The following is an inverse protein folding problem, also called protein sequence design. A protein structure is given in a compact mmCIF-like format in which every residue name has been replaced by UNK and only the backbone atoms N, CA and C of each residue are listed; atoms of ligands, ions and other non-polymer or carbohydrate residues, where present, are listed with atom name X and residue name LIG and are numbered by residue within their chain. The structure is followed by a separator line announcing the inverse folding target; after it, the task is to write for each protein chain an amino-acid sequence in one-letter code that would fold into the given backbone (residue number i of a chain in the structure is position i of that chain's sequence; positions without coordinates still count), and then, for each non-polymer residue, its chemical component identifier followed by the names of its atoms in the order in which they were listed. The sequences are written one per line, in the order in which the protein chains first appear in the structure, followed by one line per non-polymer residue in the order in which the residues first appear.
data_IF_122266568005
#
_entry.id   IF_122266568005
#
_cell.length_a   1.000
_cell.length_b   1.000
_cell.length_c   1.000
_cell.angle_alpha   90.00
_cell.angle_beta   90.00
_cell.angle_gamma   90.00
#
_symmetry.space_group_name_H-M   'P 1'
#
loop_
_entity.id
_entity.type
_entity.pdbx_description
1 polymer ?
#
# COMPACT_ATOMS: atom_id res chain seq x y z
N UNK A 1 -25.38 20.66 14.49
CA UNK A 1 -24.60 20.44 13.29
C UNK A 1 -23.12 19.77 13.72
N UNK A 2 -23.08 18.91 13.55
CA UNK A 2 -21.69 17.95 13.88
C UNK A 2 -20.53 18.53 13.26
N UNK A 3 -19.82 19.72 13.68
CA UNK A 3 -18.40 20.11 13.10
C UNK A 3 -17.56 18.84 13.05
N UNK A 4 -17.16 18.45 11.80
CA UNK A 4 -16.58 17.04 11.87
C UNK A 4 -14.76 17.90 11.57
N UNK A 5 -14.16 17.53 12.42
CA UNK A 5 -12.68 18.48 11.90
C UNK A 5 -12.20 17.69 10.62
N UNK A 6 -11.45 18.19 9.88
CA UNK A 6 -11.50 17.91 8.46
C UNK A 6 -9.53 17.60 8.62
N UNK A 7 -9.24 16.70 8.79
CA UNK A 7 -7.55 16.13 8.82
C UNK A 7 -7.07 16.18 7.66
N UNK A 8 -6.24 17.11 7.48
CA UNK A 8 -5.51 17.24 5.95
C UNK A 8 -4.43 16.58 5.91
N UNK A 9 -3.67 16.21 4.98
CA UNK A 9 -2.64 14.86 4.88
C UNK A 9 -1.92 15.36 3.42
N UNK A 10 -0.78 15.61 3.79
CA UNK A 10 0.53 16.02 2.59
C UNK A 10 0.47 15.00 1.20
N UNK A 11 0.13 13.92 1.60
CA UNK A 11 -0.28 12.48 0.77
C UNK A 11 -1.39 12.01 0.39
N UNK A 12 -2.45 11.23 0.10
CA UNK A 12 -3.55 10.42 0.03
C UNK A 12 -3.44 9.74 -1.13
N UNK A 13 -2.85 8.61 -0.60
CA UNK A 13 -2.84 7.28 -1.56
C UNK A 13 -4.08 6.39 -1.40
N UNK A 14 -5.10 5.97 -2.39
CA UNK A 14 -6.00 4.90 -2.42
C UNK A 14 -5.73 3.78 -3.30
N UNK A 15 -5.91 3.19 -2.33
CA UNK A 15 -5.68 1.82 -2.52
C UNK A 15 -4.21 1.12 -1.58
N UNK A 16 -3.93 0.01 -1.07
CA UNK A 16 -2.98 -0.71 -0.45
C UNK A 16 -2.38 -1.63 -1.73
N UNK A 17 -2.02 -1.60 -2.52
CA UNK A 17 -1.36 -2.18 -3.51
C UNK A 17 -0.27 -2.40 -3.55
N UNK A 18 0.84 -3.19 -4.25
CA UNK A 18 2.19 -2.48 -4.30
C UNK A 18 2.85 -1.30 -4.62
N UNK A 19 2.40 -1.03 -5.39
CA UNK A 19 2.41 0.27 -5.96
C UNK A 19 2.39 1.59 -4.61
N UNK A 20 1.23 1.55 -3.88
CA UNK A 20 1.14 2.65 -2.83
C UNK A 20 2.21 1.88 -1.57
N UNK A 21 1.78 0.91 -1.57
CA UNK A 21 3.32 0.54 -0.36
C UNK A 21 4.55 0.74 -0.37
N UNK A 22 4.87 0.85 -1.78
CA UNK A 22 6.10 1.24 -2.16
C UNK A 22 5.91 2.82 -2.22
N UNK A 23 5.38 3.28 -2.72
CA UNK A 23 5.13 4.91 -2.45
C UNK A 23 5.50 5.50 -0.98
N UNK A 24 4.73 5.02 -0.14
CA UNK A 24 4.44 4.89 0.95
C UNK A 24 5.86 4.78 2.01
N UNK A 25 6.99 3.96 1.94
CA UNK A 25 7.69 3.28 2.18
C UNK A 25 9.00 5.06 1.92
N UNK A 26 8.79 5.24 0.86
CA UNK A 26 9.69 6.17 0.48
C UNK A 26 8.67 7.89 1.46
N UNK A 27 7.45 8.10 1.26
CA UNK A 27 7.05 9.38 1.99
C UNK A 27 7.25 9.08 3.33
N UNK A 28 7.05 7.90 3.92
CA UNK A 28 7.39 7.87 5.28
C UNK A 28 8.87 8.02 6.10
N UNK A 29 9.60 7.69 5.15
CA UNK A 29 10.99 8.08 5.41
C UNK A 29 11.30 9.69 5.33
N UNK A 30 10.76 10.17 4.79
CA UNK A 30 11.18 11.88 4.23
C UNK A 30 10.20 12.27 5.48
N UNK A 31 9.37 11.31 6.20
CA UNK A 31 8.30 12.05 7.26
C UNK A 31 7.21 12.72 7.07
N UNK A 32 6.81 12.57 5.36
CA UNK A 32 5.57 13.50 4.83
C UNK A 32 4.65 12.51 5.67
N UNK A 33 3.52 13.53 5.91
CA UNK A 33 2.20 12.94 6.26
C UNK A 33 1.22 12.37 5.11
N UNK A 34 1.60 10.81 5.31
CA UNK A 34 0.74 10.14 4.37
C UNK A 34 -0.02 9.41 4.77
N UNK A 35 -1.65 9.44 4.42
CA UNK A 35 -2.58 8.77 4.61
C UNK A 35 -2.58 7.32 3.58
N UNK A 36 -2.62 6.22 3.73
CA UNK A 36 -3.13 5.25 2.63
C UNK A 36 -4.71 4.59 3.36
N UNK A 37 -6.00 4.43 2.11
CA UNK A 37 -7.02 4.20 2.15
C UNK A 37 -6.91 2.68 1.78
N UNK A 38 -7.31 1.76 2.11
CA UNK A 38 -7.96 0.35 1.68
C UNK A 38 -9.32 -0.13 1.90
N UNK A 39 -9.63 -0.25 1.06
CA UNK A 39 -11.33 -0.40 1.17
C UNK A 39 -11.03 -2.30 1.30
N UNK A 40 -10.16 -3.36 0.69
CA UNK A 40 -10.43 -4.91 0.66
C UNK A 40 -8.93 -5.44 1.63
N UNK A 41 -8.10 -5.57 0.71
CA UNK A 41 -7.16 -6.27 1.27
C UNK A 41 -5.72 -5.70 0.76
N UNK A 42 -4.45 -5.24 2.03
CA UNK A 42 -3.19 -4.96 1.76
C UNK A 42 -2.60 -5.59 0.82
N UNK A 43 -1.79 -5.11 0.00
CA UNK A 43 -1.51 -5.67 -1.19
C UNK A 43 -1.88 -6.02 -2.39
N UNK A 44 -2.91 -5.73 -2.24
CA UNK A 44 -3.89 -5.83 -3.55
C UNK A 44 -4.35 -7.44 -3.96
N UNK A 45 -3.72 -7.61 -5.53
CA UNK A 45 -3.97 -8.55 -6.25
C UNK A 45 -2.48 -9.56 -5.62
N UNK A 46 -1.41 -9.03 -5.31
CA UNK A 46 -0.15 -9.90 -5.02
C UNK A 46 -0.87 -10.26 -4.10
N UNK A 47 -1.12 -9.65 -2.86
CA UNK A 47 -1.64 -10.62 -1.84
C UNK A 47 -2.46 -12.04 -1.89
N UNK A 48 -3.09 -11.82 -3.21
CA UNK A 48 -3.79 -13.40 -3.53
C UNK A 48 -3.67 -14.01 -4.60
N UNK A 49 -2.80 -13.67 -4.94
CA UNK A 49 -1.98 -14.63 -5.98
C UNK A 49 -1.16 -15.35 -5.12
N UNK A 50 -1.52 -16.86 -5.83
CA UNK A 50 -1.01 -18.04 -5.30
C UNK A 50 0.83 -17.79 -5.30
N UNK A 51 1.30 -17.71 -6.67
CA UNK A 51 2.46 -17.28 -7.03
C UNK A 51 2.97 -15.86 -7.86
N UNK A 52 4.03 -15.36 -7.30
CA UNK A 52 4.44 -14.42 -8.02
C UNK A 52 5.83 -15.08 -8.82
N UNK A 53 5.81 -15.33 -10.04
CA UNK A 53 7.41 -15.97 -10.25
C UNK A 53 8.25 -14.59 -10.95
N UNK A 54 7.69 -13.83 -11.76
CA UNK A 54 7.90 -12.74 -12.48
C UNK A 54 8.68 -11.24 -11.45
N UNK A 55 8.79 -11.15 -10.24
CA UNK A 55 8.86 -10.29 -9.50
C UNK A 55 10.13 -10.45 -9.40
N UNK A 56 11.06 -9.28 -9.70
CA UNK A 56 12.67 -9.15 -9.38
C UNK A 56 13.15 -9.27 -8.22
N UNK A 57 14.06 -9.73 -8.02
CA UNK A 57 14.83 -10.09 -6.67
C UNK A 57 14.44 -11.75 -6.05
N UNK A 58 13.57 -12.02 -6.77
CA UNK A 58 12.70 -13.62 -6.28
C UNK A 58 13.07 -14.85 -7.19
N UNK A 59 14.40 -15.13 -7.40
CA UNK A 59 14.58 -16.24 -8.53
C UNK A 59 13.71 -17.20 -8.38
N UNK A 60 13.38 -17.46 -7.09
CA UNK A 60 12.26 -18.85 -6.83
C UNK A 60 11.06 -18.54 -6.90
N UNK A 61 10.52 -17.08 -7.36
CA UNK A 61 9.64 -16.57 -6.91
C UNK A 61 9.20 -16.63 -5.35
N UNK A 62 8.06 -15.81 -5.46
CA UNK A 62 7.50 -15.50 -4.03
C UNK A 62 5.64 -15.79 -3.84
N UNK A 63 5.12 -16.44 -2.93
CA UNK A 63 3.83 -16.87 -2.39
C UNK A 63 3.25 -15.57 -1.97
N UNK A 64 1.91 -14.97 -1.93
CA UNK A 64 1.31 -14.16 -1.96
C UNK A 64 0.90 -14.24 -0.32
N UNK A 65 -0.39 -13.88 0.18
CA UNK A 65 -0.73 -13.62 1.74
C UNK A 65 -1.64 -15.09 1.85
N UNK A 66 -1.06 -15.85 2.83
CA UNK A 66 -2.51 -17.19 3.44
C UNK A 66 -3.31 -16.27 3.57
#
# INVERSE_FOLDING_TARGET
MVMTDTKTHDVIMIGAGPTSLAAAVYTAREDIDTLILEKSIIGGLAAITDKVDNYPGFPEGIEGME
#
